data_IF_388178738909
#
_entry.id   IF_388178738909
#
_cell.length_a   1.000
_cell.length_b   1.000
_cell.length_c   1.000
_cell.angle_alpha   90.00
_cell.angle_beta   90.00
_cell.angle_gamma   90.00
#
_symmetry.space_group_name_H-M   'P 1'
#
loop_
_entity.id
_entity.type
_entity.pdbx_description
1 polymer ?
#
# COMPACT_ATOMS: atom_id res chain seq x y z
N UNK A 1 -80.35 -20.55 -0.12
CA UNK A 1 -79.93 -19.53 -1.20
C UNK A 1 -80.14 -18.41 -0.65
N UNK A 2 -78.95 -17.85 -0.75
CA UNK A 2 -77.55 -18.49 -1.16
C UNK A 2 -76.21 -17.10 -1.12
N UNK A 3 -75.01 -17.75 -0.24
CA UNK A 3 -73.64 -17.66 -0.82
C UNK A 3 -73.76 -16.47 -1.57
N UNK A 4 -72.90 -15.52 -0.70
CA UNK A 4 -71.06 -15.00 -1.53
C UNK A 4 -70.85 -14.97 0.11
N UNK A 5 -69.30 -15.16 0.15
CA UNK A 5 -68.25 -15.20 0.54
C UNK A 5 -67.16 -14.18 0.21
N UNK A 6 -67.18 -13.36 1.39
CA UNK A 6 -65.44 -12.86 0.91
C UNK A 6 -64.72 -12.81 1.95
N UNK A 7 -63.76 -13.07 1.55
CA UNK A 7 -62.47 -13.21 2.43
C UNK A 7 -62.04 -11.96 2.21
N UNK A 8 -61.36 -11.43 3.62
CA UNK A 8 -60.49 -10.01 3.38
C UNK A 8 -59.31 -10.44 4.08
N UNK A 9 -58.45 -9.80 3.23
CA UNK A 9 -56.63 -10.50 2.97
C UNK A 9 -55.78 -10.17 4.37
N UNK A 10 -55.15 -11.51 4.81
CA UNK A 10 -54.42 -11.14 5.86
C UNK A 10 -53.36 -10.42 4.83
N UNK A 11 -52.61 -9.17 5.49
CA UNK A 11 -51.79 -8.68 5.19
C UNK A 11 -50.37 -9.06 5.80
N UNK A 12 -49.91 -10.03 5.38
CA UNK A 12 -48.40 -10.58 5.65
C UNK A 12 -47.49 -10.10 5.11
N UNK A 13 -47.15 -9.22 6.40
CA UNK A 13 -45.76 -8.07 6.35
C UNK A 13 -44.37 -9.00 5.95
N UNK A 14 -44.05 -8.82 5.22
CA UNK A 14 -42.58 -9.74 5.20
C UNK A 14 -41.82 -8.48 5.02
N UNK A 15 -41.14 -8.61 6.46
CA UNK A 15 -40.29 -8.26 7.28
C UNK A 15 -38.56 -8.62 6.06
N UNK A 16 -38.42 -7.68 5.68
CA UNK A 16 -37.08 -7.76 4.83
C UNK A 16 -35.99 -7.67 5.75
N UNK A 17 -35.06 -8.15 5.49
CA UNK A 17 -34.27 -8.12 6.07
C UNK A 17 -33.42 -6.87 6.14
N UNK A 18 -33.11 -6.24 7.71
CA UNK A 18 -31.82 -5.16 7.74
C UNK A 18 -30.76 -5.70 7.44
N UNK A 19 -30.01 -5.25 6.46
CA UNK A 19 -28.37 -4.93 6.30
C UNK A 19 -28.59 -4.26 7.39
N UNK A 20 -27.45 -5.00 8.41
CA UNK A 20 -26.95 -4.48 9.47
C UNK A 20 -25.87 -3.74 8.92
N UNK A 21 -25.46 -2.66 8.91
CA UNK A 21 -24.65 -1.90 8.84
C UNK A 21 -22.94 -2.51 9.83
N UNK A 22 -21.87 -2.93 9.17
CA UNK A 22 -20.73 -3.32 9.96
C UNK A 22 -20.86 -2.35 11.32
N UNK A 23 -20.41 -2.44 12.41
CA UNK A 23 -19.83 -2.27 13.52
C UNK A 23 -18.85 -1.42 13.46
N UNK A 24 -19.01 0.01 12.77
CA UNK A 24 -17.50 0.60 13.28
C UNK A 24 -17.44 1.42 14.44
N UNK A 25 -16.69 0.14 15.44
CA UNK A 25 -15.93 0.71 16.31
C UNK A 25 -14.40 1.77 16.59
N UNK A 26 -15.17 3.47 17.33
CA UNK A 26 -13.67 4.36 17.27
C UNK A 26 -12.67 3.52 17.85
N UNK A 27 -11.18 3.61 17.52
CA UNK A 27 -9.95 3.70 18.01
C UNK A 27 -9.51 4.87 17.99
N UNK A 28 -9.44 5.68 19.48
CA UNK A 28 -8.76 6.52 19.97
C UNK A 28 -7.37 6.36 19.64
N UNK A 29 -6.51 7.34 18.68
CA UNK A 29 -5.29 6.72 18.12
C UNK A 29 -4.40 6.61 19.21
N UNK A 30 -3.72 5.13 19.15
CA UNK A 30 -2.18 4.94 19.37
C UNK A 30 -1.81 6.32 18.87
N UNK A 31 -0.72 7.36 19.07
CA UNK A 31 0.62 8.32 18.84
C UNK A 31 1.53 7.05 18.74
N UNK A 32 1.39 5.83 18.53
CA UNK A 32 2.26 4.80 18.01
C UNK A 32 1.76 4.60 16.87
N UNK A 33 2.63 4.39 15.85
CA UNK A 33 2.61 3.21 14.69
C UNK A 33 1.96 2.31 14.67
N UNK A 34 0.66 2.18 13.95
CA UNK A 34 0.26 0.71 13.80
C UNK A 34 0.88 0.02 14.71
N UNK A 35 0.35 -0.56 15.97
CA UNK A 35 0.49 -1.96 16.67
C UNK A 35 0.02 -3.04 16.36
N UNK A 36 -0.13 -3.01 14.73
CA UNK A 36 -0.30 -4.24 14.23
C UNK A 36 1.06 -4.75 14.56
N UNK A 37 1.04 -6.28 14.22
CA UNK A 37 2.48 -7.27 14.56
C UNK A 37 3.23 -6.29 13.31
N UNK A 38 3.93 -5.77 14.19
CA UNK A 38 5.46 -5.21 12.67
C UNK A 38 5.91 -6.76 12.62
N UNK A 39 5.59 -6.95 11.44
CA UNK A 39 5.86 -8.27 10.94
C UNK A 39 7.65 -7.96 10.77
N UNK A 40 8.08 -8.29 11.75
CA UNK A 40 9.75 -8.34 11.99
C UNK A 40 10.36 -8.78 10.62
N UNK A 41 10.85 -7.39 10.02
CA UNK A 41 12.25 -7.86 8.51
C UNK A 41 12.68 -9.30 9.02
N UNK A 42 12.37 -9.58 7.87
CA UNK A 42 12.75 -11.16 7.54
C UNK A 42 13.88 -11.44 8.03
N UNK A 43 14.56 -12.29 8.72
CA UNK A 43 15.89 -12.80 9.02
C UNK A 43 16.91 -12.71 7.78
N UNK A 44 18.16 -12.71 8.50
CA UNK A 44 19.64 -13.31 7.47
C UNK A 44 19.06 -14.64 6.53
N UNK A 45 18.92 -14.93 5.19
CA UNK A 45 18.05 -15.74 4.26
C UNK A 45 17.18 -15.45 3.29
N UNK A 46 16.94 -16.50 2.69
CA UNK A 46 16.33 -16.40 1.33
C UNK A 46 14.80 -16.02 1.80
N UNK A 47 14.08 -15.34 1.94
CA UNK A 47 12.47 -15.05 2.62
C UNK A 47 11.49 -15.12 1.38
N UNK A 48 10.80 -15.79 1.56
CA UNK A 48 9.01 -16.09 1.26
C UNK A 48 8.06 -15.07 1.15
N UNK A 49 7.65 -14.13 0.46
CA UNK A 49 6.47 -13.33 0.83
C UNK A 49 5.76 -12.67 0.12
N UNK A 50 4.74 -12.35 0.50
CA UNK A 50 4.02 -11.40 -0.60
C UNK A 50 4.27 -9.97 -0.73
N UNK A 51 4.44 -9.24 -1.09
CA UNK A 51 4.50 -7.67 -1.26
C UNK A 51 4.20 -6.72 -2.61
N UNK A 52 3.95 -5.72 -2.32
CA UNK A 52 3.86 -4.66 -3.53
C UNK A 52 5.62 -3.97 -3.38
N UNK A 53 5.64 -3.57 -5.00
CA UNK A 53 6.94 -2.52 -4.80
C UNK A 53 6.09 -1.18 -4.85
N UNK A 54 7.63 -0.16 -4.89
CA UNK A 54 7.65 0.93 -5.30
C UNK A 54 8.17 1.18 -6.29
N UNK A 55 8.28 1.87 -7.34
CA UNK A 55 9.10 2.35 -8.90
C UNK A 55 10.12 3.67 -8.46
N UNK A 56 11.11 3.21 -8.29
CA UNK A 56 12.05 4.01 -8.62
C UNK A 56 11.79 5.27 -9.38
N UNK A 57 12.51 6.92 -9.63
CA UNK A 57 12.41 7.82 -10.21
C UNK A 57 13.12 8.85 -10.19
N UNK A 58 13.62 9.56 -11.07
CA UNK A 58 14.49 10.67 -11.15
C UNK A 58 13.80 12.13 -10.55
N UNK A 59 14.48 12.74 -9.27
CA UNK A 59 14.21 13.17 -8.92
C UNK A 59 12.76 13.31 -7.25
N UNK A 60 12.74 11.89 -7.26
CA UNK A 60 12.04 11.89 -6.32
C UNK A 60 12.54 11.48 -4.52
N UNK A 61 12.79 11.85 -3.89
CA UNK A 61 13.39 11.62 -2.79
C UNK A 61 13.03 10.51 -1.83
N UNK A 62 11.55 10.04 -2.47
CA UNK A 62 11.08 9.29 -1.10
C UNK A 62 11.53 7.73 -2.07
N UNK A 63 11.71 7.62 -3.40
CA UNK A 63 12.07 6.64 -4.44
C UNK A 63 13.46 6.79 -5.44
N UNK A 64 14.47 7.21 -5.04
CA UNK A 64 15.33 7.77 -5.90
C UNK A 64 15.60 6.38 -6.61
N UNK A 65 16.10 7.08 -8.20
CA UNK A 65 16.72 5.85 -9.56
C UNK A 65 18.00 6.62 -9.83
N UNK A 66 18.20 7.61 -9.28
CA UNK A 66 20.00 8.17 -10.00
C UNK A 66 20.67 8.42 -8.94
N UNK A 67 21.50 8.46 -9.05
CA UNK A 67 22.69 9.14 -8.02
C UNK A 67 23.84 9.71 -8.49
N UNK A 68 23.76 11.06 -8.47
CA UNK A 68 25.03 11.83 -8.65
C UNK A 68 26.02 11.88 -7.44
N UNK A 69 27.33 11.19 -8.38
CA UNK A 69 28.60 10.62 -7.34
C UNK A 69 29.72 10.95 -8.85
N UNK A 70 30.10 12.19 -8.26
CA UNK A 70 31.49 12.46 -8.51
C UNK A 70 31.47 13.63 -9.83
N UNK A 71 30.29 14.28 -9.65
CA UNK A 71 30.10 14.68 -11.04
C UNK A 71 29.05 14.13 -12.82
N UNK A 72 28.83 13.10 -12.33
CA UNK A 72 28.08 11.65 -12.88
C UNK A 72 27.23 11.26 -12.41
N UNK A 73 26.02 11.15 -13.15
CA UNK A 73 24.64 9.79 -12.99
C UNK A 73 25.46 8.70 -12.93
N UNK A 74 24.63 7.84 -11.77
CA UNK A 74 24.94 6.26 -11.40
C UNK A 74 23.33 5.95 -11.48
N UNK A 75 22.77 5.13 -12.30
CA UNK A 75 21.53 4.70 -12.43
C UNK A 75 21.85 3.79 -11.50
N UNK A 76 20.68 3.67 -10.80
CA UNK A 76 19.97 2.69 -9.28
C UNK A 76 18.98 1.58 -9.81
N UNK A 77 19.02 0.53 -8.72
CA UNK A 77 17.58 0.01 -8.95
C UNK A 77 16.71 0.73 -9.28
N UNK A 78 15.32 0.04 -10.40
CA UNK A 78 13.86 0.19 -10.65
C UNK A 78 13.18 0.54 -9.32
N UNK A 79 13.28 -0.54 -8.39
CA UNK A 79 12.28 -0.19 -7.51
C UNK A 79 12.35 -0.88 -5.95
N UNK A 80 11.76 -0.18 -5.20
CA UNK A 80 12.12 -0.64 -3.28
C UNK A 80 10.89 -0.84 -3.10
N UNK A 81 11.19 -1.52 -1.95
CA UNK A 81 10.13 -2.29 -0.86
C UNK A 81 10.43 -1.77 0.67
N UNK A 82 9.77 -1.21 1.36
CA UNK A 82 10.00 -0.59 2.74
C UNK A 82 10.95 0.24 2.84
N UNK A 83 11.21 0.74 1.23
CA UNK A 83 12.12 1.88 1.50
C UNK A 83 13.70 1.45 1.19
N UNK A 84 13.48 0.29 0.83
CA UNK A 84 14.84 -0.59 0.69
C UNK A 84 14.79 -0.97 -0.60
N UNK A 85 15.66 -0.82 -1.91
CA UNK A 85 16.08 -1.08 -3.47
C UNK A 85 15.69 -2.65 -3.79
N UNK A 86 15.01 -3.15 -4.60
CA UNK A 86 14.79 -4.36 -4.91
C UNK A 86 15.68 -4.71 -6.47
N UNK A 87 16.44 -5.70 -6.74
CA UNK A 87 16.48 -6.26 -7.64
C UNK A 87 15.95 -7.46 -8.05
N UNK A 88 15.63 -7.57 -9.28
CA UNK A 88 14.52 -8.57 -9.96
C UNK A 88 15.60 -9.50 -10.28
N UNK A 89 15.27 -10.98 -11.14
CA UNK A 89 15.84 -11.68 -11.99
C UNK A 89 15.81 -11.11 -13.13
N UNK A 90 17.21 -11.42 -14.32
CA UNK A 90 17.38 -10.74 -15.48
C UNK A 90 15.90 -11.27 -15.99
N UNK A 91 15.72 -10.42 -16.72
CA UNK A 91 14.08 -11.17 -18.11
C UNK A 91 12.47 -10.59 -17.34
N UNK A 92 13.04 -10.55 -15.91
CA UNK A 92 11.62 -10.03 -15.44
C UNK A 92 10.59 -8.66 -15.64
N UNK A 93 9.67 -9.32 -16.39
CA UNK A 93 9.09 -8.21 -17.31
C UNK A 93 8.52 -6.93 -16.07
N UNK A 94 8.58 -5.74 -16.57
CA UNK A 94 8.06 -4.64 -15.81
C UNK A 94 6.31 -4.87 -15.76
N UNK A 95 6.31 -4.86 -16.79
CA UNK A 95 4.73 -5.54 -16.81
C UNK A 95 4.31 -6.57 -15.83
N UNK A 96 4.84 -7.53 -15.53
CA UNK A 96 4.69 -8.46 -14.69
C UNK A 96 4.99 -7.66 -13.05
N UNK A 97 5.75 -6.80 -12.91
CA UNK A 97 5.54 -5.86 -11.49
C UNK A 97 4.54 -4.63 -11.75
N UNK A 98 5.06 -3.82 -12.34
CA UNK A 98 3.81 -2.20 -12.30
C UNK A 98 2.09 -2.84 -12.78
N UNK A 99 2.16 -4.13 -13.00
CA UNK A 99 0.64 -4.32 -12.92
C UNK A 99 0.36 -5.19 -12.07
N UNK A 100 0.52 -6.20 -11.50
CA UNK A 100 -0.26 -6.52 -10.63
C UNK A 100 0.08 -6.27 -9.25
N UNK A 101 -1.11 -6.44 -8.46
CA UNK A 101 -1.11 -5.53 -7.16
C UNK A 101 -0.84 -5.97 -6.16
N UNK A 102 0.17 -7.12 -5.94
CA UNK A 102 1.25 -7.94 -5.47
C UNK A 102 1.88 -8.97 -6.00
N UNK A 103 3.28 -9.54 -5.25
CA UNK A 103 4.03 -10.34 -6.06
C UNK A 103 4.33 -11.15 -5.03
N UNK A 104 4.41 -12.36 -5.18
CA UNK A 104 5.00 -13.30 -4.41
C UNK A 104 6.31 -13.52 -4.63
N UNK A 105 7.04 -13.55 -3.94
CA UNK A 105 8.52 -13.44 -4.06
C UNK A 105 9.52 -14.17 -2.84
N UNK A 106 11.10 -14.67 -3.67
CA UNK A 106 11.45 -15.08 -2.50
C UNK A 106 12.44 -13.86 -2.61
N UNK A 107 13.39 -13.65 -1.84
CA UNK A 107 14.43 -12.76 -1.58
C UNK A 107 15.29 -12.89 -0.84
N UNK A 108 16.59 -11.88 -1.13
CA UNK A 108 17.25 -11.92 0.34
C UNK A 108 18.27 -11.03 0.39
N UNK A 109 17.99 -10.44 1.65
CA UNK A 109 19.03 -9.15 1.83
C UNK A 109 20.43 -8.85 1.73
N UNK A 110 20.42 -8.11 0.49
CA UNK A 110 22.42 -8.24 0.40
C UNK A 110 22.85 -6.74 0.73
N UNK A 111 23.90 -7.01 1.15
CA UNK A 111 24.83 -5.14 1.34
C UNK A 111 25.54 -4.52 0.52
N UNK A 112 26.05 -3.75 0.24
CA UNK A 112 26.61 -3.13 -0.75
C UNK A 112 25.66 -2.97 -1.86
N UNK A 113 25.09 -1.94 -1.85
CA UNK A 113 23.88 -1.03 -3.06
C UNK A 113 24.89 -0.29 -4.30
N UNK A 114 25.95 -0.08 -3.44
CA UNK A 114 27.07 0.53 -4.85
C UNK A 114 27.45 -0.70 -5.74
N UNK A 115 27.08 -1.85 -5.41
CA UNK A 115 27.78 -3.19 -6.46
C UNK A 115 26.36 -3.26 -7.86
N UNK A 116 25.57 -2.34 -7.42
CA UNK A 116 23.86 -2.64 -8.27
C UNK A 116 24.01 -1.06 -9.42
N UNK A 117 25.20 -0.08 -9.52
CA UNK A 117 24.79 0.83 -9.48
C UNK A 117 25.59 0.87 -11.48
N UNK A 118 24.91 1.32 -12.72
CA UNK A 118 25.09 1.66 -13.65
C UNK A 118 25.39 3.03 -13.28
N UNK A 119 27.03 2.89 -13.76
CA UNK A 119 27.56 4.22 -14.47
C UNK A 119 27.27 5.04 -15.69
N UNK A 120 26.55 6.13 -15.79
CA UNK A 120 25.85 6.75 -17.52
C UNK A 120 27.13 7.58 -17.61
N UNK A 121 27.24 7.94 -18.84
CA UNK A 121 27.72 9.32 -19.33
C UNK A 121 26.90 10.51 -18.87
N UNK A 122 25.75 10.80 -18.46
CA UNK A 122 24.89 11.88 -18.00
C UNK A 122 25.86 12.81 -16.53
N UNK A 123 26.13 14.21 -16.86
CA UNK A 123 26.48 14.70 -16.10
C UNK A 123 25.48 15.37 -14.95
N UNK A 124 26.51 15.24 -13.50
CA UNK A 124 25.01 15.93 -12.76
C UNK A 124 25.98 17.36 -12.15
N UNK A 125 25.27 18.28 -11.76
CA UNK A 125 25.49 19.46 -10.94
C UNK A 125 25.46 18.58 -9.97
N UNK A 126 26.66 18.67 -8.41
CA UNK A 126 26.26 18.41 -7.06
C UNK A 126 25.52 19.68 -6.41
N UNK A 127 24.37 19.77 -6.40
CA UNK A 127 23.46 20.99 -5.62
C UNK A 127 23.92 21.07 -4.23
N UNK A 128 23.56 21.41 -3.02
CA UNK A 128 23.64 22.06 -2.04
C UNK A 128 24.15 20.96 -0.68
N UNK A 129 24.78 20.96 -0.29
CA UNK A 129 24.68 20.10 1.29
C UNK A 129 23.71 19.76 2.06
N UNK A 130 23.71 18.26 1.98
CA UNK A 130 22.62 17.42 2.49
C UNK A 130 21.71 18.45 3.71
N UNK A 131 20.45 18.98 3.49
CA UNK A 131 20.09 19.46 4.91
C UNK A 131 19.46 18.17 5.47
N UNK A 132 19.99 18.79 7.12
CA UNK A 132 19.71 17.86 8.05
C UNK A 132 18.37 17.15 8.02
N UNK A 133 17.55 16.73 8.50
CA UNK A 133 16.76 15.61 8.30
C UNK A 133 15.96 16.33 9.39
N UNK A 134 14.55 16.60 9.75
CA UNK A 134 13.99 16.99 10.39
C UNK A 134 13.29 15.34 10.69
N UNK A 135 12.72 14.88 9.78
CA UNK A 135 12.10 13.38 10.31
C UNK A 135 12.57 12.66 8.65
N UNK A 136 12.64 11.19 9.40
CA UNK A 136 13.07 10.35 8.76
C UNK A 136 12.55 9.35 8.02
N UNK A 137 11.02 10.00 7.59
CA UNK A 137 10.21 9.82 7.00
C UNK A 137 10.08 10.53 5.70
N UNK A 138 10.91 11.37 5.35
CA UNK A 138 10.87 12.13 3.92
C UNK A 138 12.06 12.46 3.19
N UNK A 139 12.81 11.04 3.46
CA UNK A 139 13.99 10.94 2.19
C UNK A 139 14.31 9.45 2.25
N UNK A 140 15.08 8.84 1.54
CA UNK A 140 15.64 7.04 1.15
C UNK A 140 16.61 7.66 2.31
N UNK A 141 16.94 6.43 2.93
CA UNK A 141 18.22 6.15 3.97
C UNK A 141 19.49 6.81 3.03
N UNK A 142 19.47 6.63 2.29
CA UNK A 142 20.87 6.46 1.33
C UNK A 142 20.94 7.92 0.46
N UNK A 143 20.05 8.84 0.75
CA UNK A 143 20.13 10.12 -0.13
C UNK A 143 19.55 11.67 1.12
N UNK A 144 19.02 10.96 2.20
CA UNK A 144 17.68 11.91 3.11
C UNK A 144 17.12 12.59 2.12
N UNK A 145 17.24 14.16 2.53
CA UNK A 145 16.08 14.71 1.57
C UNK A 145 16.92 15.58 0.53
N UNK A 146 18.24 14.73 -0.50
CA UNK A 146 18.17 15.73 -1.60
C UNK A 146 17.87 15.36 -2.65
N UNK A 147 17.76 15.17 -3.69
CA UNK A 147 17.51 15.26 -5.01
C UNK A 147 18.00 16.73 -5.57
N UNK A 148 18.87 16.11 -7.25
CA UNK A 148 19.63 14.38 -7.22
C UNK A 148 20.19 14.05 -5.73
N UNK A 149 20.10 12.87 -5.59
CA UNK A 149 21.10 12.73 -4.54
C UNK A 149 22.60 12.26 -4.85
N UNK A 150 22.90 13.20 -4.04
CA UNK A 150 24.54 13.68 -4.08
C UNK A 150 25.26 12.55 -2.97
N UNK A 151 26.10 12.02 -3.71
CA UNK A 151 26.84 10.80 -2.54
C UNK A 151 28.34 10.03 -2.84
N UNK A 152 28.28 9.14 -2.61
CA UNK A 152 29.65 8.31 -3.04
C UNK A 152 29.60 7.64 -3.01
N UNK A 153 30.15 6.59 -3.64
CA UNK A 153 30.28 4.67 -3.66
C UNK A 153 30.36 4.31 -2.32
N UNK A 154 31.37 4.84 -1.73
CA UNK A 154 31.87 4.42 -0.54
C UNK A 154 30.56 4.76 0.43
N UNK A 155 29.84 5.90 1.02
CA UNK A 155 28.81 5.56 1.56
C UNK A 155 27.41 4.55 1.04
N UNK A 156 27.30 4.08 -0.23
CA UNK A 156 26.11 3.17 -0.66
C UNK A 156 26.29 2.39 -0.54
N UNK A 157 28.06 1.57 -0.19
CA UNK A 157 28.42 0.41 0.09
C UNK A 157 27.88 -0.39 1.42
N UNK A 158 27.44 0.76 2.40
CA UNK A 158 27.02 0.75 3.75
C UNK A 158 25.55 0.41 3.57
N UNK A 159 24.68 0.39 2.43
CA UNK A 159 23.22 0.53 2.06
C UNK A 159 22.92 -0.96 1.64
N UNK A 160 22.00 -1.30 2.06
CA UNK A 160 21.53 -3.13 1.95
C UNK A 160 20.89 -2.81 0.51
N UNK A 161 19.95 -3.68 -0.32
CA UNK A 161 18.81 -4.12 -0.92
C UNK A 161 18.51 -5.16 -0.77
N UNK A 162 17.62 -5.65 -1.71
CA UNK A 162 16.89 -7.00 -1.81
C UNK A 162 17.19 -7.64 -3.22
N UNK A 163 17.87 -8.68 -2.95
CA UNK A 163 17.86 -9.51 -4.47
C UNK A 163 16.64 -10.61 -4.40
N UNK A 164 15.88 -11.05 -5.32
CA UNK A 164 15.04 -11.36 -5.81
C UNK A 164 15.22 -12.57 -6.42
N UNK A 165 14.81 -13.81 -6.18
CA UNK A 165 15.59 -14.76 -6.96
C UNK A 165 14.61 -15.74 -7.67
N UNK A 166 13.11 -15.35 -7.12
CA UNK A 166 12.06 -15.86 -7.72
C UNK A 166 10.52 -14.66 -7.40
N UNK A 167 10.23 -14.42 -8.60
CA UNK A 167 8.63 -13.63 -8.45
C UNK A 167 7.47 -14.54 -9.70
N UNK A 168 6.11 -14.53 -8.54
CA UNK A 168 5.39 -14.31 -9.59
C UNK A 168 4.24 -13.60 -9.27
N UNK A 169 3.34 -13.66 -9.90
CA UNK A 169 2.31 -12.14 -9.94
C UNK A 169 1.05 -12.87 -8.56
N UNK A 170 0.61 -12.49 -7.64
CA UNK A 170 -0.12 -12.54 -6.61
C UNK A 170 -1.61 -12.12 -7.48
N UNK A 171 -2.66 -13.31 -7.50
CA UNK A 171 -3.67 -12.88 -8.16
C UNK A 171 -4.71 -12.91 -6.64
N UNK A 172 -4.46 -12.85 -5.54
CA UNK A 172 -5.54 -12.77 -4.60
C UNK A 172 -6.00 -11.64 -3.89
N UNK A 173 -5.50 -10.20 -4.68
CA UNK A 173 -5.75 -9.44 -4.56
C UNK A 173 -6.49 -8.36 -5.94
N UNK A 174 -7.61 -7.93 -6.58
CA UNK A 174 -7.60 -6.67 -7.22
C UNK A 174 -8.70 -5.86 -6.68
N UNK A 175 -7.83 -4.91 -7.29
CA UNK A 175 -8.10 -3.23 -7.72
C UNK A 175 -8.92 -2.58 -8.44
N UNK A 176 -10.11 -2.49 -8.77
CA UNK A 176 -10.50 -1.47 -9.61
C UNK A 176 -11.32 -0.65 -9.29
N UNK A 177 -11.20 0.92 -10.00
CA UNK A 177 -12.07 1.82 -9.79
C UNK A 177 -13.16 2.39 -10.62
N UNK A 178 -14.37 2.19 -9.69
CA UNK A 178 -15.08 2.26 -10.58
C UNK A 178 -15.40 3.57 -11.76
N UNK A 179 -16.29 3.63 -12.80
CA UNK A 179 -16.57 4.55 -13.93
C UNK A 179 -16.53 5.81 -13.56
N UNK A 180 -17.24 6.10 -12.43
CA UNK A 180 -16.83 7.39 -11.96
C UNK A 180 -15.58 8.10 -10.71
N UNK A 181 -14.79 7.10 -11.36
CA UNK A 181 -13.61 7.42 -10.71
C UNK A 181 -13.40 7.69 -9.00
N UNK A 182 -14.52 7.75 -8.05
CA UNK A 182 -14.54 8.00 -6.60
C UNK A 182 -14.85 6.55 -5.86
N UNK A 183 -14.84 4.95 -6.36
CA UNK A 183 -14.86 4.34 -5.59
C UNK A 183 -13.96 3.25 -5.81
N UNK A 184 -13.25 2.79 -5.02
CA UNK A 184 -12.30 1.51 -5.09
C UNK A 184 -13.31 0.64 -5.17
N UNK A 185 -13.40 -0.81 -6.00
CA UNK A 185 -13.67 -2.26 -5.97
C UNK A 185 -12.90 -3.14 -5.37
N UNK A 186 -12.57 -3.08 -3.75
CA UNK A 186 -11.35 -4.01 -3.65
C UNK A 186 -11.74 -5.11 -3.25
N UNK A 187 -11.24 -6.13 -4.30
CA UNK A 187 -11.27 -8.16 -4.16
C UNK A 187 -10.52 -8.72 -3.54
N UNK A 188 -10.39 -9.12 -2.50
CA UNK A 188 -9.47 -10.25 -1.92
C UNK A 188 -10.37 -11.45 -1.86
N UNK A 189 -9.03 -12.27 -2.79
CA UNK A 189 -9.83 -14.07 -2.72
C UNK A 189 -8.36 -14.95 -2.27
N UNK A 190 -9.02 -15.63 -1.62
CA UNK A 190 -8.31 -16.80 -0.49
C UNK A 190 -7.72 -18.00 -1.73
N UNK A 191 -6.38 -17.43 -2.20
CA UNK A 191 -6.11 -18.19 -3.82
C UNK A 191 -5.23 -19.76 -2.96
N UNK A 192 -4.97 -19.85 -1.53
CA UNK A 192 -4.20 -21.09 -1.02
C UNK A 192 -5.22 -22.48 -0.57
N UNK A 193 -4.85 -23.87 -0.64
CA UNK A 193 -5.67 -24.91 -0.46
C UNK A 193 -5.91 -24.61 1.09
N UNK A 194 -5.80 -23.94 1.98
CA UNK A 194 -6.03 -23.76 3.11
C UNK A 194 -7.04 -22.41 3.77
N UNK A 195 -7.57 -22.70 4.61
CA UNK A 195 -8.25 -21.25 5.18
C UNK A 195 -7.58 -20.07 5.68
N UNK A 196 -8.00 -19.35 5.18
CA UNK A 196 -6.77 -17.91 5.50
C UNK A 196 -7.38 -17.32 6.67
N UNK A 197 -7.18 -17.27 7.94
CA UNK A 197 -7.73 -16.15 8.93
C UNK A 197 -7.85 -14.51 8.55
N UNK A 198 -8.61 -14.45 9.11
CA UNK A 198 -9.26 -12.92 9.22
C UNK A 198 -8.21 -12.12 9.66
N UNK A 199 -7.99 -11.07 8.48
CA UNK A 199 -7.30 -9.79 8.09
C UNK A 199 -8.00 -8.85 8.56
N UNK A 200 -6.98 -7.38 7.89
CA UNK A 200 -7.12 -5.94 8.45
C UNK A 200 -7.02 -5.46 7.06
N UNK A 201 -7.95 -4.32 6.06
CA UNK A 201 -7.67 -4.22 5.17
C UNK A 201 -7.40 -2.43 6.19
N UNK A 202 -6.21 -1.90 5.93
CA UNK A 202 -6.39 0.06 6.41
C UNK A 202 -6.36 0.61 5.06
N UNK A 203 -7.57 1.80 5.19
CA UNK A 203 -7.36 2.60 3.87
C UNK A 203 -6.94 3.90 4.92
N UNK A 204 -5.82 4.33 4.09
CA UNK A 204 -5.41 5.61 4.75
C UNK A 204 -5.47 6.61 3.74
N UNK A 205 -5.96 7.60 4.07
CA UNK A 205 -6.38 9.23 4.30
C UNK A 205 -5.70 10.15 5.09
N UNK A 206 -5.30 11.45 3.40
CA UNK A 206 -4.48 12.41 4.21
C UNK A 206 -5.41 13.79 3.86
N UNK A 207 -5.79 14.97 4.22
CA UNK A 207 -6.46 15.74 3.75
C UNK A 207 -6.42 16.99 5.17
N UNK A 208 -8.10 17.32 4.93
CA UNK A 208 -8.42 18.31 5.67
C UNK A 208 -7.67 19.11 6.02
N UNK A 209 -8.68 20.85 7.05
CA UNK A 209 -8.30 22.47 7.21
C UNK A 209 -7.16 22.42 7.64
N UNK A 210 -5.83 22.93 7.56
CA UNK A 210 -4.71 23.06 8.11
C UNK A 210 -3.52 22.23 8.05
N UNK A 211 -3.04 21.63 8.44
CA UNK A 211 -1.61 20.71 8.21
C UNK A 211 -2.29 19.42 8.21
N UNK A 212 -2.37 18.30 6.97
CA UNK A 212 -2.53 17.38 6.70
C UNK A 212 -2.55 16.22 7.68
N UNK A 213 -3.27 15.93 8.51
CA UNK A 213 -3.78 14.71 9.58
C UNK A 213 -3.65 13.70 8.95
N UNK A 214 -2.84 12.49 8.96
CA UNK A 214 -3.64 11.09 8.65
C UNK A 214 -5.03 10.19 9.26
N UNK A 215 -5.83 9.97 8.58
CA UNK A 215 -6.57 9.33 8.92
C UNK A 215 -6.53 8.01 8.86
N UNK A 216 -7.60 7.01 9.12
CA UNK A 216 -7.03 5.55 9.00
C UNK A 216 -8.74 5.00 9.06
N UNK A 217 -9.28 4.45 8.07
CA UNK A 217 -10.33 3.32 8.22
C UNK A 217 -10.15 1.88 8.05
N UNK A 218 -10.42 1.35 9.33
CA UNK A 218 -9.59 -0.26 9.24
C UNK A 218 -11.05 -1.12 8.76
N UNK A 219 -10.42 -2.09 8.21
CA UNK A 219 -11.94 -2.90 7.44
C UNK A 219 -11.47 -4.28 7.51
N UNK A 220 -12.75 -5.02 8.51
CA UNK A 220 -12.22 -6.14 8.91
C UNK A 220 -12.74 -7.33 7.70
N UNK A 221 -11.59 -7.75 7.43
CA UNK A 221 -11.74 -9.15 5.90
C UNK A 221 -12.07 -10.00 7.16
N UNK A 222 -12.97 -11.09 6.90
CA UNK A 222 -13.53 -12.49 7.61
C UNK A 222 -12.55 -13.23 6.92
N UNK A 223 -12.35 -14.32 7.65
CA UNK A 223 -12.35 -15.57 7.54
C UNK A 223 -12.40 -15.96 6.45
N UNK A 224 -11.23 -16.56 5.08
CA UNK A 224 -11.80 -16.87 3.98
C UNK A 224 -11.67 -18.68 3.59
N UNK A 225 -12.59 -19.21 3.31
CA UNK A 225 -12.04 -20.51 2.75
C UNK A 225 -11.55 -20.51 1.74
N UNK A 226 -11.11 -21.98 1.26
CA UNK A 226 -10.06 -22.36 0.18
C UNK A 226 -10.99 -21.60 -1.36
N UNK A 227 -10.57 -20.54 -1.97
CA UNK A 227 -11.41 -19.98 -3.49
C UNK A 227 -12.49 -18.90 -2.85
N UNK A 228 -12.69 -18.89 -1.56
CA UNK A 228 -13.79 -18.14 -1.23
C UNK A 228 -13.19 -16.50 -1.35
N UNK A 229 -14.09 -15.68 -1.81
CA UNK A 229 -13.87 -13.79 -2.33
C UNK A 229 -14.59 -12.66 -0.84
N UNK A 230 -13.83 -12.35 -0.68
CA UNK A 230 -14.65 -10.72 0.14
C UNK A 230 -14.56 -9.51 -0.48
N UNK A 231 -15.36 -9.29 -0.85
CA UNK A 231 -15.61 -7.76 -1.70
C UNK A 231 -16.31 -6.30 -0.89
N UNK A 232 -15.24 -5.63 -0.75
CA UNK A 232 -15.50 -3.79 -0.51
C UNK A 232 -15.36 -2.91 -0.77
N UNK A 233 -15.98 -1.94 -0.93
CA UNK A 233 -16.37 -0.68 -1.86
C UNK A 233 -15.16 0.42 -0.74
N UNK A 234 -14.18 0.96 -1.10
CA UNK A 234 -13.84 2.47 -0.50
C UNK A 234 -13.61 3.33 -1.19
N UNK A 235 -13.92 3.82 -0.57
CA UNK A 235 -14.24 5.22 -1.26
C UNK A 235 -13.15 6.26 -1.12
N UNK A 236 -12.28 6.96 -2.57
CA UNK A 236 -11.28 7.55 -2.23
C UNK A 236 -11.88 9.23 -1.76
N UNK A 237 -12.58 9.12 -1.29
CA UNK A 237 -12.73 10.60 -0.33
C UNK A 237 -13.79 10.22 0.82
N UNK A 238 -13.41 10.70 1.83
CA UNK A 238 -14.55 10.96 3.08
C UNK A 238 -14.46 12.26 3.41
N UNK A 239 -15.87 12.28 3.96
CA UNK A 239 -16.11 13.47 4.30
C UNK A 239 -15.71 13.71 5.89
N UNK A 240 -15.67 14.73 6.78
CA UNK A 240 -15.35 15.18 8.38
C UNK A 240 -16.49 14.07 8.92
N UNK A 241 -17.40 14.38 8.48
CA UNK A 241 -18.37 13.40 9.27
C UNK A 241 -18.47 11.90 9.58
N UNK A 242 -17.64 11.33 8.59
CA UNK A 242 -17.44 9.98 8.46
C UNK A 242 -16.03 9.68 9.18
N UNK A 243 -15.54 10.65 9.49
CA UNK A 243 -14.59 10.56 10.82
C UNK A 243 -15.00 10.85 11.83
N UNK A 244 -14.28 9.72 12.99
CA UNK A 244 -14.98 10.19 14.69
C UNK A 244 -13.98 11.65 15.12
N UNK A 245 -14.16 12.52 14.85
CA UNK A 245 -13.56 13.13 15.15
C UNK A 245 -13.95 13.86 16.72
N UNK A 246 -12.85 13.84 17.85
CA UNK A 246 -13.15 14.98 18.92
C UNK A 246 -13.59 16.39 18.90
N UNK A 247 -13.24 16.37 18.00
CA UNK A 247 -13.64 18.20 17.56
C UNK A 247 -13.95 18.31 15.96
N UNK A 248 -15.31 18.74 15.29
CA UNK A 248 -15.48 19.61 14.25
C UNK A 248 -14.75 20.87 13.69
N UNK A 249 -13.97 20.76 12.83
CA UNK A 249 -13.39 21.83 12.17
C UNK A 249 -14.27 22.97 11.69
N UNK A 250 -14.62 23.95 11.84
CA UNK A 250 -14.83 25.30 11.30
C UNK A 250 -15.21 25.16 9.71
N UNK A 251 -14.03 24.40 8.82
CA UNK A 251 -13.99 24.45 7.44
C UNK A 251 -14.56 23.24 6.98
N UNK A 252 -15.40 22.94 6.25
CA UNK A 252 -15.82 21.67 5.60
C UNK A 252 -14.26 21.28 5.40
N UNK A 253 -13.81 19.63 5.63
CA UNK A 253 -12.79 19.36 4.85
C UNK A 253 -13.15 17.92 4.18
N UNK A 254 -12.65 18.06 3.41
CA UNK A 254 -12.71 16.51 2.33
C UNK A 254 -11.29 15.63 2.51
N UNK A 255 -10.74 14.47 2.98
CA UNK A 255 -9.96 13.53 2.72
C UNK A 255 -9.75 12.62 1.66
N UNK A 256 -8.01 12.56 1.26
CA UNK A 256 -7.86 11.44 -0.04
C UNK A 256 -7.57 10.88 0.41
N UNK A 257 -7.71 9.14 -0.27
CA UNK A 257 -7.42 8.11 0.07
C UNK A 257 -5.76 8.28 -0.76
N UNK A 258 -5.13 8.10 0.15
CA UNK A 258 -3.27 7.99 -0.30
C UNK A 258 -2.86 6.48 -0.38
N UNK A 259 -3.04 5.79 0.52
CA UNK A 259 -3.11 4.58 -0.62
C UNK A 259 -4.24 3.06 0.80
N UNK A 260 -4.22 1.99 0.13
CA UNK A 260 -4.61 0.90 0.97
C UNK A 260 -3.57 -0.16 1.25
N UNK A 261 -3.47 -0.74 2.58
CA UNK A 261 -2.62 -1.18 3.25
C UNK A 261 -3.33 -2.59 3.65
N UNK A 262 -2.55 -3.74 3.37
CA UNK A 262 -2.88 -5.07 3.88
C UNK A 262 -1.68 -6.15 4.51
N UNK A 263 -1.70 -6.09 5.68
CA UNK A 263 -0.38 -6.75 6.19
C UNK A 263 -1.15 -8.01 6.94
N UNK A 264 -0.15 -8.94 6.90
CA UNK A 264 -0.58 -10.23 7.97
C UNK A 264 0.57 -11.43 7.18
N UNK A 265 -0.04 -12.52 8.11
CA UNK A 265 0.64 -13.75 7.40
C UNK A 265 -0.67 -14.67 7.15
N UNK A 266 -0.15 -15.42 5.79
CA UNK A 266 -0.99 -15.92 5.18
C UNK A 266 -0.87 -17.76 5.36
N UNK A 267 -1.76 -18.91 4.72
CA UNK A 267 -1.45 -19.77 5.75
C UNK A 267 -0.71 -20.02 4.21
N UNK A 268 0.48 -20.77 4.43
CA UNK A 268 1.77 -21.78 3.18
C UNK A 268 2.36 -22.31 4.14
N UNK A 269 2.12 -23.69 4.13
CA UNK A 269 2.99 -24.39 4.42
C UNK A 269 3.07 -23.89 6.11
N UNK A 270 3.92 -24.98 6.62
CA UNK A 270 3.96 -24.74 8.50
C UNK A 270 4.60 -23.16 8.87
N UNK A 271 5.38 -22.01 7.79
CA UNK A 271 5.76 -21.14 8.67
C UNK A 271 4.66 -20.02 7.95
N UNK A 272 3.45 -20.37 7.69
CA UNK A 272 2.80 -18.49 6.55
C UNK A 272 3.93 -18.41 5.78
N UNK A 273 3.03 -17.48 4.84
CA UNK A 273 3.61 -16.51 4.04
C UNK A 273 3.37 -14.87 4.21
N UNK A 274 4.25 -14.24 4.85
CA UNK A 274 4.10 -12.60 5.19
C UNK A 274 3.55 -11.90 4.10
N UNK A 275 2.46 -11.34 4.19
CA UNK A 275 2.15 -10.94 3.51
C UNK A 275 2.11 -8.76 3.56
N UNK A 276 2.76 -8.09 2.72
CA UNK A 276 2.63 -7.11 3.25
C UNK A 276 2.22 -5.88 1.88
N UNK A 277 1.17 -5.74 1.64
CA UNK A 277 0.48 -5.39 0.58
C UNK A 277 0.10 -3.76 0.35
N UNK A 278 1.02 -2.88 -0.70
CA UNK A 278 0.74 -1.42 -0.24
C UNK A 278 0.13 -0.78 -1.31
N UNK A 279 -1.15 -0.82 -2.08
CA UNK A 279 -1.46 -0.42 -3.12
C UNK A 279 -2.12 0.81 -3.37
N UNK A 280 -1.00 2.16 -4.36
CA UNK A 280 -0.98 3.43 -4.06
C UNK A 280 -2.36 3.83 -5.29
N UNK A 281 -3.10 4.66 -4.40
CA UNK A 281 -4.32 4.95 -5.32
C UNK A 281 -4.86 6.79 -6.17
N UNK A 282 -3.36 7.16 -5.54
CA UNK A 282 -2.85 8.33 -6.28
C UNK A 282 -2.65 8.81 -7.64
N UNK A 283 -3.70 8.44 -8.34
CA UNK A 283 -3.41 9.46 -9.37
C UNK A 283 -3.97 10.92 -9.14
N UNK A 284 -2.75 11.90 -8.93
CA UNK A 284 -3.55 13.56 -9.15
C UNK A 284 -4.56 14.09 -9.87
N UNK A 285 -5.73 13.28 -9.79
CA UNK A 285 -6.68 14.35 -10.53
C UNK A 285 -6.71 15.51 -10.40
N UNK A 286 -6.17 16.89 -11.26
CA UNK A 286 -6.06 17.68 -10.46
C UNK A 286 -8.01 18.48 -10.78
N UNK A 287 -8.46 19.02 -9.59
CA UNK A 287 -9.21 19.78 -9.19
C UNK A 287 -10.19 19.46 -10.32
N UNK A 288 -11.19 19.37 -11.16
CA UNK A 288 -12.09 19.85 -12.14
C UNK A 288 -12.15 21.66 -11.64
N UNK A 289 -11.52 22.57 -12.57
CA UNK A 289 -11.46 23.82 -12.17
C UNK A 289 -13.43 24.16 -12.68
N UNK A 290 -13.96 23.89 -11.27
CA UNK A 290 -15.61 24.92 -11.86
C UNK A 290 -15.11 26.30 -11.93
#
# INVERSE_FOLDING_TARGET
MGSASRLSLLYLLIACSRNTAPSVTPDPQPRTPSTGPSIAMPAPGDTRMILSVVKNSPGNMNAVSEYCIGGLIYEGLPYRFEGINVRFPAGTSPELIEKSPGLIVTMSKKINLASTLVKTDRTCDPKEPPMAQARSDWGTPECGQQSPCNTTLSALSAHSFWEVTTVEAYSGLSVTVSGDGRVLQVKLTNVFATKQTAQQLVAHYEGGPGKPMPHFLKIAVPELAPGATFEVQVHRTIDESDIPMTKPSRRRGYYELFYLEMDGTLPDGANGLPMRLKTSVFQLVPPARD
#
